data_IF_332796522498
#
_entry.id   IF_332796522498
#
_cell.length_a   1.000
_cell.length_b   1.000
_cell.length_c   1.000
_cell.angle_alpha   90.00
_cell.angle_beta   90.00
_cell.angle_gamma   90.00
#
_symmetry.space_group_name_H-M   'P 1'
#
loop_
_entity.id
_entity.type
_entity.pdbx_description
1 polymer ?
#
# COMPACT_ATOMS: atom_id res chain seq x y z
N UNK A 1 16.65 -5.60 10.50
CA UNK A 1 15.62 -5.52 11.19
C UNK A 1 14.45 -6.24 10.98
N UNK A 2 13.57 -6.82 12.21
CA UNK A 2 12.36 -7.70 11.57
C UNK A 2 11.37 -6.57 11.93
N UNK A 3 10.53 -6.53 10.44
CA UNK A 3 9.72 -5.85 10.88
C UNK A 3 8.41 -6.56 10.80
N UNK A 4 7.11 -5.64 11.18
CA UNK A 4 5.63 -6.48 11.10
C UNK A 4 4.43 -5.27 10.67
N UNK A 5 3.66 -5.67 10.21
CA UNK A 5 2.58 -4.96 10.32
C UNK A 5 2.00 -4.02 11.93
N UNK A 6 1.83 -5.04 12.91
CA UNK A 6 1.87 -4.81 13.88
C UNK A 6 2.97 -3.89 14.74
N UNK A 7 4.03 -3.54 13.86
CA UNK A 7 5.05 -2.42 14.26
C UNK A 7 5.10 -1.15 13.72
N UNK A 8 4.79 -1.87 12.19
CA UNK A 8 4.70 -0.83 11.25
C UNK A 8 4.18 0.39 11.59
N UNK A 9 4.59 1.79 11.24
CA UNK A 9 4.35 3.05 10.99
C UNK A 9 2.54 3.09 10.26
N UNK A 10 1.51 3.39 10.74
CA UNK A 10 0.00 2.96 10.06
C UNK A 10 -0.39 4.35 10.14
N UNK A 11 -1.27 4.39 8.41
CA UNK A 11 -1.75 5.56 7.91
C UNK A 11 -2.90 5.53 7.43
N UNK A 12 -3.77 6.33 7.53
CA UNK A 12 -5.25 6.13 6.87
C UNK A 12 -4.58 7.14 5.20
N UNK A 13 -5.31 6.63 4.23
CA UNK A 13 -5.85 7.35 3.02
C UNK A 13 -6.69 7.21 1.75
N UNK A 14 -7.43 7.88 1.08
CA UNK A 14 -8.56 7.64 0.63
C UNK A 14 -9.75 7.64 1.21
N UNK A 15 -10.34 6.64 1.08
CA UNK A 15 -11.69 6.49 1.28
C UNK A 15 -11.57 5.28 2.96
N UNK A 16 -11.04 5.81 3.22
CA UNK A 16 -10.66 5.04 5.20
C UNK A 16 -9.67 3.25 4.26
N UNK A 17 -8.75 3.54 3.81
CA UNK A 17 -7.63 2.33 3.48
C UNK A 17 -6.77 2.89 4.43
N UNK A 18 -6.07 1.34 4.71
CA UNK A 18 -5.24 1.33 5.69
C UNK A 18 -3.46 1.17 5.23
N UNK A 19 -2.73 1.81 5.49
CA UNK A 19 -1.06 1.21 5.07
C UNK A 19 -0.27 1.32 6.17
N UNK A 20 0.48 0.63 6.03
CA UNK A 20 1.88 0.33 7.10
C UNK A 20 3.05 0.11 6.53
N UNK A 21 4.04 1.41 6.36
CA UNK A 21 5.22 1.01 5.33
C UNK A 21 6.04 0.31 6.43
N UNK A 22 6.06 -1.31 5.67
CA UNK A 22 7.12 -1.87 6.26
C UNK A 22 8.67 -1.62 5.54
N UNK A 23 8.85 -0.72 4.29
CA UNK A 23 9.95 -0.21 3.92
C UNK A 23 9.79 1.32 3.42
N UNK A 24 10.46 2.10 4.17
CA UNK A 24 10.00 3.62 3.37
C UNK A 24 11.73 3.99 3.41
N UNK A 25 12.16 3.93 2.20
CA UNK A 25 13.29 4.33 1.57
C UNK A 25 13.56 5.12 0.29
N UNK A 26 14.68 5.85 0.26
CA UNK A 26 14.33 6.39 -1.02
C UNK A 26 14.19 6.16 -2.45
N UNK A 27 15.05 4.50 -2.47
CA UNK A 27 15.15 3.57 -3.32
C UNK A 27 14.38 2.42 -3.70
N UNK A 28 13.26 2.33 -2.43
CA UNK A 28 12.25 1.38 -2.36
C UNK A 28 11.41 1.33 -1.15
N UNK A 29 10.29 1.42 -2.18
CA UNK A 29 9.09 1.28 -0.39
C UNK A 29 8.10 0.12 -0.59
N UNK A 30 8.02 -0.62 0.47
CA UNK A 30 6.75 -1.74 0.62
C UNK A 30 6.29 -1.22 1.81
N UNK A 31 5.14 -1.38 1.26
CA UNK A 31 3.37 -1.46 1.93
C UNK A 31 2.99 -2.32 2.30
N UNK A 32 2.29 -2.33 3.50
CA UNK A 32 1.27 -3.60 3.69
C UNK A 32 -0.04 -2.87 3.34
N UNK A 33 -0.84 -2.80 2.40
CA UNK A 33 -2.43 -2.05 2.40
C UNK A 33 -3.77 -3.04 2.66
N UNK A 34 -4.60 -1.76 3.68
CA UNK A 34 -5.92 -2.84 3.58
C UNK A 34 -6.95 -1.69 2.81
N UNK A 35 -7.46 -2.32 1.60
CA UNK A 35 -8.48 -1.17 1.34
C UNK A 35 -9.68 -2.08 1.53
N UNK A 36 -11.32 -1.36 1.98
CA UNK A 36 -12.39 -1.80 2.18
C UNK A 36 -13.27 -1.81 0.50
N UNK A 37 -14.02 -2.44 0.87
CA UNK A 37 -14.38 -3.00 -0.80
C UNK A 37 -15.45 -1.68 -0.80
N UNK A 38 -15.76 -1.03 -2.66
CA UNK A 38 -16.14 -0.20 -2.73
C UNK A 38 -15.02 0.66 -2.94
N UNK A 39 -13.60 1.23 -2.30
CA UNK A 39 -12.41 1.73 -2.15
C UNK A 39 -11.74 1.98 -4.01
N UNK A 40 -11.11 2.94 -3.84
CA UNK A 40 -10.58 2.78 -5.66
C UNK A 40 -9.33 3.42 -5.26
N UNK A 41 -8.32 3.44 -6.01
CA UNK A 41 -6.96 4.68 -6.14
C UNK A 41 -7.51 5.44 -6.95
N UNK A 42 -6.56 6.80 -6.96
CA UNK A 42 -6.88 7.97 -7.88
C UNK A 42 -5.74 7.28 -9.08
N UNK A 43 -6.39 7.18 -9.96
CA UNK A 43 -5.55 7.53 -11.11
C UNK A 43 -4.69 8.39 -11.37
N UNK A 44 -2.90 7.56 -11.16
CA UNK A 44 -1.91 8.58 -11.72
C UNK A 44 -0.78 7.51 -12.06
N UNK A 45 0.18 8.75 -12.81
CA UNK A 45 1.58 7.28 -13.41
C UNK A 45 2.53 7.88 -12.73
N UNK A 46 3.22 6.85 -12.84
CA UNK A 46 4.90 6.99 -12.17
C UNK A 46 6.06 7.31 -13.27
N UNK A 47 6.68 8.55 -13.15
CA UNK A 47 7.77 8.88 -14.04
C UNK A 47 9.07 8.21 -13.46
N UNK A 48 9.04 8.01 -12.33
CA UNK A 48 10.80 7.81 -11.88
C UNK A 48 10.61 6.44 -10.96
N UNK A 49 9.24 5.78 -10.89
CA UNK A 49 9.51 4.64 -10.19
C UNK A 49 8.33 3.93 -10.76
N UNK A 50 8.77 2.47 -10.50
CA UNK A 50 8.03 1.35 -10.88
C UNK A 50 6.96 0.70 -9.59
N UNK A 51 5.59 0.24 -9.90
CA UNK A 51 4.78 -0.25 -8.65
C UNK A 51 4.33 -1.26 -9.22
N UNK A 52 3.99 -2.05 -8.76
CA UNK A 52 3.24 -3.56 -8.77
C UNK A 52 2.26 -4.06 -7.71
N UNK A 53 1.41 -4.33 -7.29
CA UNK A 53 0.19 -4.92 -6.43
C UNK A 53 0.57 -6.49 -6.49
N UNK A 54 0.96 -7.17 -5.09
CA UNK A 54 0.42 -8.17 -4.81
C UNK A 54 -0.48 -8.43 -3.99
N UNK A 55 -1.81 -8.88 -4.52
CA UNK A 55 -3.05 -9.53 -3.77
C UNK A 55 -2.54 -10.50 -2.63
N UNK A 56 -2.66 -10.46 -1.27
CA UNK A 56 -2.74 -11.11 -0.49
C UNK A 56 -4.17 -12.10 -0.21
N UNK A 57 -5.24 -11.39 -0.02
CA UNK A 57 -6.85 -12.07 -0.13
C UNK A 57 -7.36 -10.79 -0.52
N UNK A 58 -8.67 -11.20 -1.13
CA UNK A 58 -9.76 -10.56 -1.81
C UNK A 58 -9.37 -10.58 -3.27
N UNK A 59 -9.67 -9.47 -4.15
CA UNK A 59 -9.45 -9.55 -5.20
C UNK A 59 -9.38 -7.29 -5.53
N UNK A 60 -8.77 -7.49 -6.85
CA UNK A 60 -8.98 -6.40 -7.32
C UNK A 60 -9.29 -5.86 -8.65
N UNK A 61 -10.29 -5.38 -8.87
CA UNK A 61 -10.61 -5.65 -10.45
C UNK A 61 -10.57 -4.15 -11.08
N UNK A 62 -10.70 -4.01 -12.23
CA UNK A 62 -10.53 -2.58 -13.26
C UNK A 62 -12.11 -1.91 -13.35
#
# INVERSE_FOLDING_TARGET
MKISKQKAAHYIWGAQCDGWHLVQGETLSVIHERMPAGTTETRHVHSKSRQFFFILSGEACM
#
